data_IF_356988711121
#
_entry.id   IF_356988711121
#
_cell.length_a   1.000
_cell.length_b   1.000
_cell.length_c   1.000
_cell.angle_alpha   90.00
_cell.angle_beta   90.00
_cell.angle_gamma   90.00
#
_symmetry.space_group_name_H-M   'P 1'
#
loop_
_entity.id
_entity.type
_entity.pdbx_description
1 polymer ?
#
# COMPACT_ATOMS: atom_id res chain seq x y z
N UNK A 1 -9.69 55.79 0.52
CA UNK A 1 -8.54 55.23 0.74
C UNK A 1 -8.23 55.00 2.06
N UNK A 2 -8.52 53.33 1.88
CA UNK A 2 -8.38 52.56 3.30
C UNK A 2 -6.29 51.98 2.82
N UNK A 3 -6.26 52.20 3.96
CA UNK A 3 -4.39 51.43 3.83
C UNK A 3 -4.60 50.16 3.52
N UNK A 4 -3.49 49.74 2.71
CA UNK A 4 -3.04 48.31 2.41
C UNK A 4 -2.49 47.51 4.08
N UNK A 5 -2.90 46.78 4.83
CA UNK A 5 -2.59 45.57 5.38
C UNK A 5 -1.14 44.97 4.66
N UNK A 6 0.18 44.75 4.83
CA UNK A 6 1.00 44.34 4.63
C UNK A 6 1.25 42.57 5.49
N UNK A 7 0.56 41.79 4.60
CA UNK A 7 0.55 40.44 5.75
C UNK A 7 1.97 39.99 5.46
N UNK A 8 2.82 39.33 6.20
CA UNK A 8 3.98 38.72 6.73
C UNK A 8 3.66 37.58 5.70
N UNK A 9 5.08 37.06 5.08
CA UNK A 9 5.09 35.46 4.58
C UNK A 9 4.89 34.09 5.51
N UNK A 10 4.01 33.69 5.41
CA UNK A 10 3.60 32.78 6.34
C UNK A 10 4.72 31.20 5.99
N UNK A 11 5.71 31.11 6.81
CA UNK A 11 6.49 29.75 6.43
C UNK A 11 5.96 28.33 6.05
N UNK A 12 6.05 27.62 5.45
CA UNK A 12 5.46 26.45 5.27
C UNK A 12 5.70 25.21 6.56
N UNK A 13 4.52 24.35 6.45
CA UNK A 13 4.30 23.24 7.66
C UNK A 13 5.59 22.64 7.40
N UNK A 14 6.20 22.25 8.63
CA UNK A 14 7.27 20.96 8.60
C UNK A 14 6.78 19.34 8.42
N UNK A 15 7.68 18.84 7.21
CA UNK A 15 7.66 17.68 6.99
C UNK A 15 7.41 16.72 7.75
N UNK A 16 6.04 15.74 7.46
CA UNK A 16 5.78 14.59 8.65
C UNK A 16 6.58 13.49 8.34
N UNK A 17 7.68 13.65 9.24
CA UNK A 17 8.39 12.52 9.65
C UNK A 17 8.11 11.35 10.57
N UNK A 18 7.32 10.57 9.46
CA UNK A 18 6.74 9.66 10.28
C UNK A 18 7.55 8.02 9.66
N UNK A 19 8.63 8.02 10.12
CA UNK A 19 8.84 6.20 9.47
C UNK A 19 10.73 6.97 10.19
N UNK A 20 10.69 6.17 11.14
CA UNK A 20 12.45 6.44 11.88
C UNK A 20 12.13 6.18 13.39
N UNK A 21 12.98 5.12 13.85
CA UNK A 21 13.60 4.78 14.92
C UNK A 21 12.70 4.18 16.56
N UNK A 22 12.23 2.57 16.25
CA UNK A 22 12.24 2.14 17.34
C UNK A 22 12.66 0.64 17.40
N UNK A 23 14.73 1.04 17.70
CA UNK A 23 15.15 -0.43 17.69
C UNK A 23 16.36 0.27 18.29
N UNK A 24 16.67 0.02 19.83
CA UNK A 24 17.99 -0.98 20.91
C UNK A 24 17.57 -0.26 21.96
N UNK A 25 16.84 -0.69 22.89
CA UNK A 25 17.30 -1.41 24.25
C UNK A 25 16.41 -1.98 24.57
N UNK A 26 16.81 -3.39 25.63
CA UNK A 26 17.81 -3.82 26.50
C UNK A 26 18.20 -4.93 25.97
N UNK A 27 19.30 -5.39 26.36
CA UNK A 27 19.53 -6.52 26.89
C UNK A 27 19.18 -7.06 28.44
N UNK A 28 19.23 -8.75 28.81
CA UNK A 28 19.20 -9.26 29.97
C UNK A 28 18.26 -9.74 30.60
N UNK A 29 17.81 -11.00 31.18
CA UNK A 29 16.87 -11.52 32.52
C UNK A 29 16.75 -13.10 32.19
N UNK A 30 17.78 -13.92 32.50
CA UNK A 30 17.41 -14.96 32.79
C UNK A 30 16.26 -15.77 33.74
N UNK A 31 15.75 -16.47 33.52
CA UNK A 31 15.35 -18.10 34.52
C UNK A 31 14.22 -18.82 34.48
N UNK A 32 14.35 -19.84 33.76
CA UNK A 32 13.25 -20.86 34.03
C UNK A 32 12.05 -21.27 34.12
N UNK A 33 11.52 -22.27 33.12
CA UNK A 33 10.38 -23.42 33.39
C UNK A 33 9.11 -23.24 33.26
N UNK A 34 8.55 -24.23 32.15
CA UNK A 34 7.36 -24.91 32.63
C UNK A 34 6.27 -24.09 31.96
N UNK A 35 5.69 -24.90 31.03
CA UNK A 35 3.72 -25.03 30.58
C UNK A 35 3.74 -24.08 29.14
N UNK A 36 3.99 -25.07 27.97
CA UNK A 36 3.30 -25.09 26.73
C UNK A 36 2.10 -24.55 26.47
N UNK A 37 1.36 -23.66 25.74
CA UNK A 37 0.39 -24.04 25.02
C UNK A 37 0.65 -23.55 23.63
N UNK A 38 1.00 -24.85 22.64
CA UNK A 38 0.59 -25.19 21.57
C UNK A 38 0.00 -23.97 20.71
N UNK A 39 1.01 -22.81 20.24
CA UNK A 39 0.77 -21.82 19.40
C UNK A 39 1.09 -22.43 18.18
N UNK A 40 0.04 -23.24 17.85
CA UNK A 40 0.04 -23.19 16.19
C UNK A 40 0.74 -21.96 15.32
N UNK A 41 1.96 -21.99 14.24
CA UNK A 41 2.51 -21.24 13.10
C UNK A 41 1.19 -20.39 13.18
N UNK A 42 0.53 -19.23 13.30
CA UNK A 42 0.51 -18.12 11.98
C UNK A 42 0.63 -19.44 10.49
N UNK A 43 0.29 -20.05 9.85
CA UNK A 43 0.36 -20.49 8.45
C UNK A 43 0.39 -19.63 7.75
N UNK A 44 1.57 -19.19 7.29
CA UNK A 44 1.92 -18.86 6.17
C UNK A 44 1.26 -19.34 5.08
N UNK A 45 -0.03 -18.11 4.22
CA UNK A 45 -0.57 -18.98 3.35
C UNK A 45 0.06 -18.70 2.06
N UNK A 46 0.70 -20.06 1.94
CA UNK A 46 1.44 -20.20 0.40
C UNK A 46 0.36 -20.12 -0.28
N UNK A 47 1.05 -18.37 -0.68
CA UNK A 47 0.10 -18.02 -1.74
C UNK A 47 0.92 -18.68 -2.92
N UNK A 48 0.06 -20.05 -2.94
CA UNK A 48 0.43 -20.54 -4.49
C UNK A 48 0.27 -19.84 -5.76
N UNK A 49 2.05 -20.44 -6.16
CA UNK A 49 2.21 -19.51 -7.28
C UNK A 49 0.92 -19.64 -8.69
N UNK A 50 0.26 -20.00 -8.68
CA UNK A 50 -0.66 -20.31 -9.74
C UNK A 50 -2.34 -20.05 -8.90
N UNK A 51 -2.92 -19.69 -8.60
CA UNK A 51 -4.28 -18.89 -8.29
C UNK A 51 -4.89 -18.91 -9.82
N UNK A 52 -4.93 -20.02 -10.55
CA UNK A 52 -6.20 -19.63 -11.53
C UNK A 52 -7.04 -20.25 -10.34
N UNK A 53 -8.07 -19.06 -10.26
CA UNK A 53 -9.43 -19.14 -10.41
C UNK A 53 -10.35 -19.46 -11.15
N UNK A 54 -10.53 -20.36 -11.95
CA UNK A 54 -10.77 -20.72 -13.47
C UNK A 54 -12.12 -19.69 -13.53
N UNK A 55 -12.26 -19.19 -14.98
CA UNK A 55 -13.02 -18.19 -15.63
C UNK A 55 -13.18 -17.38 -14.65
N UNK A 56 -13.88 -17.44 -13.34
CA UNK A 56 -14.32 -15.62 -12.85
C UNK A 56 -13.16 -15.45 -11.98
N UNK A 57 -12.33 -15.99 -11.07
CA UNK A 57 -11.54 -15.50 -10.70
C UNK A 57 -9.85 -14.74 -10.78
N UNK A 58 -9.75 -15.32 -12.18
CA UNK A 58 -9.02 -14.91 -13.62
C UNK A 58 -9.24 -13.42 -13.55
N UNK A 59 -10.60 -12.76 -13.12
CA UNK A 59 -11.54 -11.76 -13.72
C UNK A 59 -11.77 -10.81 -12.33
N UNK A 60 -10.94 -11.26 -10.89
CA UNK A 60 -11.27 -10.49 -10.29
C UNK A 60 -10.09 -9.78 -9.74
N UNK A 61 -10.01 -8.34 -9.90
CA UNK A 61 -8.50 -7.46 -9.67
C UNK A 61 -9.00 -7.19 -8.02
N UNK A 62 -7.78 -6.63 -7.36
CA UNK A 62 -7.50 -5.63 -5.88
C UNK A 62 -7.34 -4.23 -6.19
N UNK A 63 -8.24 -2.96 -6.30
CA UNK A 63 -8.04 -1.63 -6.04
C UNK A 63 -7.56 -1.38 -4.79
N UNK A 64 -6.36 -0.35 -4.64
CA UNK A 64 -5.61 0.11 -2.87
C UNK A 64 -6.16 1.43 -3.23
N UNK A 65 -6.77 2.35 -1.92
CA UNK A 65 -6.31 3.53 -1.98
C UNK A 65 -5.73 3.87 -1.31
N UNK A 66 -4.92 5.24 -1.09
CA UNK A 66 -4.58 5.98 0.09
C UNK A 66 -4.88 6.16 1.42
N UNK A 67 -6.27 6.27 1.39
CA UNK A 67 -7.07 6.53 2.38
C UNK A 67 -7.40 4.58 3.32
N UNK A 68 -7.17 4.10 2.73
CA UNK A 68 -7.28 2.47 2.93
C UNK A 68 -5.66 2.08 3.86
N UNK A 69 -4.84 2.45 2.84
CA UNK A 69 -3.74 2.54 3.62
C UNK A 69 -3.09 3.14 4.86
N UNK A 70 -3.70 4.08 5.03
CA UNK A 70 -3.28 4.48 6.31
C UNK A 70 -3.90 4.93 7.25
N UNK A 71 -4.80 4.16 7.30
CA UNK A 71 -5.75 3.56 8.78
C UNK A 71 -4.75 2.55 9.58
N UNK A 72 -4.17 1.50 8.47
CA UNK A 72 -3.74 0.15 8.75
C UNK A 72 -2.99 -0.15 8.03
N UNK A 73 -1.44 0.41 8.09
CA UNK A 73 -0.31 -0.11 6.95
C UNK A 73 0.03 -1.03 7.19
N UNK A 74 0.49 -1.83 8.07
CA UNK A 74 1.08 -2.78 8.02
C UNK A 74 -0.07 -4.53 7.42
N UNK A 75 -1.28 -4.29 7.64
CA UNK A 75 -2.30 -4.88 7.55
C UNK A 75 -2.41 -4.75 6.06
N UNK A 76 -2.59 -3.30 5.54
CA UNK A 76 -2.40 -3.39 4.09
C UNK A 76 -1.26 -3.89 3.18
N UNK A 77 -0.20 -3.67 3.54
CA UNK A 77 0.53 -4.02 3.17
C UNK A 77 1.13 -5.37 2.54
N UNK A 78 1.14 -6.28 4.00
CA UNK A 78 0.46 -7.81 3.97
C UNK A 78 -0.14 -8.16 2.83
N UNK A 79 -1.45 -7.39 2.42
CA UNK A 79 -2.87 -7.52 1.62
C UNK A 79 -2.24 -7.08 0.06
N UNK A 80 -1.56 -6.22 0.03
CA UNK A 80 -0.92 -5.86 -1.17
C UNK A 80 -0.09 -6.99 -1.39
N UNK A 81 0.89 -7.39 -0.85
CA UNK A 81 2.00 -8.57 -0.76
C UNK A 81 1.07 -9.92 -1.75
N UNK A 82 0.43 -9.95 -1.00
CA UNK A 82 -0.61 -11.29 -1.36
C UNK A 82 -1.25 -11.23 -2.55
N UNK A 83 -1.67 -9.75 -3.21
CA UNK A 83 -2.32 -9.54 -4.63
C UNK A 83 -1.23 -10.51 -5.71
N UNK A 84 -1.80 -11.23 -6.71
CA UNK A 84 -1.02 -11.54 -7.64
C UNK A 84 -0.37 -9.92 -8.57
N UNK A 85 1.14 -10.29 -9.03
CA UNK A 85 0.94 -9.06 -9.74
C UNK A 85 0.18 -8.16 -10.74
N UNK A 86 -0.64 -9.16 -11.82
CA UNK A 86 -1.16 -8.63 -12.50
C UNK A 86 -2.86 -8.28 -12.63
N UNK A 87 -2.92 -8.53 -11.12
CA UNK A 87 -4.19 -8.22 -10.74
C UNK A 87 -4.48 -6.98 -9.63
N UNK A 88 -3.03 -6.12 -9.46
CA UNK A 88 -3.31 -4.97 -8.31
C UNK A 88 -3.74 -3.43 -9.09
N UNK A 89 -4.61 -2.87 -8.67
CA UNK A 89 -4.75 -1.68 -9.00
C UNK A 89 -4.88 -0.55 -8.34
N UNK A 90 -4.60 0.94 -8.83
CA UNK A 90 -4.08 1.87 -7.79
C UNK A 90 -5.96 2.52 -8.08
N UNK A 91 -5.92 3.45 -7.07
CA UNK A 91 -7.28 4.37 -6.93
C UNK A 91 -6.98 5.50 -6.00
N UNK A 92 -7.62 6.40 -6.11
CA UNK A 92 -7.54 7.39 -4.97
C UNK A 92 -8.32 7.58 -3.48
N UNK A 93 -9.76 7.44 -4.37
CA UNK A 93 -10.89 7.27 -3.81
C UNK A 93 -11.09 8.43 -2.82
N UNK A 94 -11.08 9.73 -3.66
CA UNK A 94 -11.02 11.03 -3.26
C UNK A 94 -12.61 11.42 -4.24
N UNK A 95 -13.39 12.37 -3.05
CA UNK A 95 -14.32 12.81 -3.97
C UNK A 95 -14.01 14.09 -4.35
N UNK A 96 -13.30 14.54 -4.32
CA UNK A 96 -12.27 16.14 -4.99
C UNK A 96 -11.18 15.71 -5.71
N UNK A 97 -11.00 16.66 -6.75
CA UNK A 97 -9.93 16.62 -7.41
C UNK A 97 -8.42 17.15 -6.45
N UNK A 98 -8.63 18.10 -6.21
CA UNK A 98 -7.37 18.72 -5.40
C UNK A 98 -6.64 17.53 -4.38
N UNK A 99 -5.69 17.32 -4.98
CA UNK A 99 -4.70 16.47 -4.19
C UNK A 99 -4.52 14.91 -4.78
N UNK A 100 -5.35 14.72 -6.42
CA UNK A 100 -5.54 13.17 -6.59
C UNK A 100 -4.30 12.93 -7.24
N UNK A 101 -3.48 13.39 -7.78
CA UNK A 101 -2.18 13.58 -8.26
C UNK A 101 -0.89 12.80 -7.09
N UNK A 102 -1.19 13.60 -6.06
CA UNK A 102 -0.47 13.25 -4.58
C UNK A 102 -0.97 11.82 -4.29
N UNK A 103 -1.86 11.71 -3.63
CA UNK A 103 -2.75 10.56 -3.51
C UNK A 103 -2.73 9.06 -4.16
N UNK A 104 -2.92 9.80 -6.10
CA UNK A 104 -1.70 8.77 -6.49
C UNK A 104 -0.56 8.07 -6.50
N UNK A 105 0.58 8.93 -6.10
CA UNK A 105 1.97 8.89 -6.14
C UNK A 105 1.85 7.98 -4.87
N UNK A 106 1.42 8.59 -3.27
CA UNK A 106 1.40 7.94 -2.49
C UNK A 106 1.15 6.67 -2.29
N UNK A 107 0.18 5.95 -3.32
CA UNK A 107 -0.64 4.72 -3.44
C UNK A 107 0.25 3.99 -4.11
N UNK A 108 1.25 4.55 -5.25
CA UNK A 108 2.02 3.73 -6.28
C UNK A 108 3.14 3.39 -5.30
N UNK A 109 3.72 4.59 -4.48
CA UNK A 109 4.85 3.92 -3.37
C UNK A 109 4.41 3.54 -2.32
N UNK A 110 3.74 3.54 -1.88
CA UNK A 110 2.99 2.07 -1.06
C UNK A 110 2.75 0.57 -1.85
N UNK A 111 2.89 0.64 -2.73
CA UNK A 111 2.64 -0.65 -3.39
C UNK A 111 4.21 -0.82 -3.63
N UNK A 112 5.03 0.19 -4.06
CA UNK A 112 6.17 -0.48 -4.85
C UNK A 112 6.68 -0.90 -3.77
N UNK A 113 6.41 -0.29 -2.28
CA UNK A 113 7.19 -1.21 -1.28
C UNK A 113 6.78 -2.35 -0.11
N UNK A 114 5.16 -2.62 -0.79
CA UNK A 114 5.19 -3.76 -0.10
C UNK A 114 5.24 -4.86 -1.45
N UNK A 115 5.47 -4.54 -2.34
CA UNK A 115 5.76 -5.27 -3.48
C UNK A 115 7.21 -5.70 -3.63
N UNK A 116 7.59 -4.98 -3.06
CA UNK A 116 9.75 -5.22 -3.27
C UNK A 116 9.85 -4.28 -4.65
N UNK A 117 8.86 -3.79 -5.28
CA UNK A 117 8.97 -2.97 -6.70
C UNK A 117 9.52 -1.68 -6.74
N UNK A 118 10.19 -1.59 -7.68
CA UNK A 118 10.02 -0.02 -7.83
C UNK A 118 8.76 1.20 -8.35
N UNK A 119 9.35 2.11 -8.11
CA UNK A 119 8.27 2.72 -8.43
C UNK A 119 7.51 2.79 -10.05
N UNK A 120 8.55 2.67 -11.17
CA UNK A 120 8.29 2.64 -12.52
C UNK A 120 8.13 1.37 -12.60
N UNK A 121 8.44 0.53 -12.32
CA UNK A 121 7.75 -0.69 -12.30
C UNK A 121 6.51 -0.80 -11.86
N UNK A 122 5.98 -0.12 -11.07
CA UNK A 122 4.70 -0.25 -10.03
C UNK A 122 3.86 0.50 -10.86
N UNK A 123 4.20 1.74 -11.58
CA UNK A 123 3.07 2.59 -12.30
C UNK A 123 3.27 1.55 -13.47
N UNK A 124 4.16 0.83 -14.30
CA UNK A 124 4.14 0.10 -15.70
C UNK A 124 3.07 -0.80 -15.61
N UNK A 125 3.25 -1.95 -14.60
CA UNK A 125 2.66 -2.67 -14.31
C UNK A 125 1.37 -2.52 -13.71
N UNK A 126 1.03 -1.70 -13.13
CA UNK A 126 -0.47 -1.31 -12.82
C UNK A 126 -1.27 -0.81 -13.64
N UNK A 127 -0.68 -0.06 -14.71
CA UNK A 127 -1.12 0.22 -15.84
C UNK A 127 -1.46 -0.75 -17.13
N UNK A 128 -0.65 -1.74 -17.00
CA UNK A 128 -0.65 -2.78 -17.80
C UNK A 128 -2.36 -3.46 -17.25
N UNK A 129 -2.37 -3.76 -15.60
CA UNK A 129 -3.31 -4.31 -14.93
C UNK A 129 -4.73 -3.71 -15.51
N UNK A 130 -4.80 -2.36 -14.80
CA UNK A 130 -5.62 -1.57 -15.82
C UNK A 130 -6.07 -1.57 -16.98
N UNK A 131 -5.45 -1.73 -18.17
CA UNK A 131 -5.94 -2.26 -19.92
C UNK A 131 -6.26 -2.98 -19.30
N UNK A 132 -5.79 -4.67 -18.53
CA UNK A 132 -6.50 -5.69 -18.61
C UNK A 132 -8.10 -5.81 -18.24
N UNK A 133 -8.34 -5.50 -17.03
CA UNK A 133 -9.19 -5.28 -16.36
C UNK A 133 -10.50 -4.49 -17.67
N UNK A 134 -10.05 -3.20 -18.18
CA UNK A 134 -10.90 -1.91 -19.08
C UNK A 134 -11.19 -2.40 -20.11
N UNK A 135 -10.44 -3.04 -20.45
CA UNK A 135 -10.67 -3.47 -22.29
C UNK A 135 -10.50 -4.97 -22.06
N UNK A 136 -11.76 -5.40 -21.81
CA UNK A 136 -12.09 -7.34 -21.86
C UNK A 136 -11.94 -8.02 -23.19
N UNK A 137 -11.89 -7.03 -24.33
CA UNK A 137 -11.85 -7.06 -25.47
C UNK A 137 -10.47 -7.35 -26.46
N UNK A 138 -9.51 -7.15 -25.86
CA UNK A 138 -7.80 -7.31 -26.09
C UNK A 138 -7.54 -8.87 -26.25
N UNK A 139 -7.62 -9.13 -25.62
CA UNK A 139 -7.43 -10.76 -25.44
C UNK A 139 -8.45 -11.48 -25.97
N UNK A 140 -8.05 -12.01 -27.35
CA UNK A 140 -8.66 -13.17 -27.95
C UNK A 140 -7.66 -14.48 -28.09
#
# INVERSE_FOLDING_TARGET
MKPKLHSQPQEPPAQSSYIAEQSLSSRNGVNHSTDEPSSTPCQAFECSRNASFGAVGDRIYFSFSAALCSKCAKKAAARVAAVPDDRVLLETDLSELDGMNDALLEIAEFVAQAKGWTLEHTVDQTWRNFKAFYCWEALG
#
